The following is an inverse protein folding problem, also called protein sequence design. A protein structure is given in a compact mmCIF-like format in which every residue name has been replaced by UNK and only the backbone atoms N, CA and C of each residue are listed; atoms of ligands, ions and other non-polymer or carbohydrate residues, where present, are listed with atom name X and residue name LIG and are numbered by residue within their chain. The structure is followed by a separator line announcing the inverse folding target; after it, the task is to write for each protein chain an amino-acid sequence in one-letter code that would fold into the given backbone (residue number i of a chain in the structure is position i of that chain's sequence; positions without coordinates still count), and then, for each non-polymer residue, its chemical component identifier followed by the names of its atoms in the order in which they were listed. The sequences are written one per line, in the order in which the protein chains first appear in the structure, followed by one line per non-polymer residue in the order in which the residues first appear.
data_IF_144961582841
#
_entry.id   IF_144961582841
#
_cell.length_a   1.000
_cell.length_b   1.000
_cell.length_c   1.000
_cell.angle_alpha   90.00
_cell.angle_beta   90.00
_cell.angle_gamma   90.00
#
_symmetry.space_group_name_H-M   'P 1'
#
loop_
_entity.id
_entity.type
_entity.pdbx_description
1 polymer ?
#
# COMPACT_ATOMS: atom_id res chain seq x y z
N UNK A 1 2.97 13.08 7.08
CA UNK A 1 2.18 12.72 5.87
C UNK A 1 1.35 12.46 4.99
N UNK A 2 -0.19 13.30 4.65
CA UNK A 2 -1.59 13.38 4.54
C UNK A 2 -1.34 12.32 2.93
N UNK A 3 -2.00 11.43 3.15
CA UNK A 3 -2.33 10.05 1.86
C UNK A 3 -3.71 11.17 1.70
N UNK A 4 -3.73 11.45 0.41
CA UNK A 4 -5.20 12.26 -0.08
C UNK A 4 -5.78 11.10 -1.00
N UNK A 5 -7.14 11.06 -0.78
CA UNK A 5 -7.91 10.08 -1.10
C UNK A 5 -9.19 10.79 -1.93
N UNK A 6 -8.88 10.37 -3.13
CA UNK A 6 -10.21 11.12 -3.91
C UNK A 6 -11.05 9.73 -4.17
N UNK A 7 -12.33 9.85 -4.81
CA UNK A 7 -12.80 8.92 -4.54
C UNK A 7 -14.46 9.36 -5.33
N UNK A 8 -14.74 9.93 -5.88
CA UNK A 8 -15.71 11.48 -6.82
C UNK A 8 -16.13 10.59 -8.12
N UNK A 9 -14.96 9.78 -9.00
CA UNK A 9 -16.04 8.49 -9.93
C UNK A 9 -16.37 7.44 -9.16
N UNK A 10 -17.08 6.59 -9.71
CA UNK A 10 -17.71 5.28 -9.88
C UNK A 10 -16.28 3.76 -10.11
N UNK A 11 -15.36 4.12 -10.97
CA UNK A 11 -14.34 3.27 -11.25
C UNK A 11 -13.41 3.67 -10.38
N UNK A 12 -13.09 2.50 -9.69
CA UNK A 12 -11.99 2.48 -8.55
C UNK A 12 -10.58 2.91 -9.30
N UNK A 13 -10.43 2.79 -10.50
CA UNK A 13 -8.84 2.94 -11.29
C UNK A 13 -8.45 4.31 -11.38
N UNK A 14 -9.69 4.94 -11.75
CA UNK A 14 -9.85 6.36 -11.60
C UNK A 14 -9.65 7.41 -10.70
N UNK A 15 -10.11 6.87 -9.86
CA UNK A 15 -9.87 7.16 -8.08
C UNK A 15 -8.28 6.97 -7.77
N UNK A 16 -8.15 5.85 -8.05
CA UNK A 16 -6.67 5.44 -7.87
C UNK A 16 -5.26 6.29 -7.86
N UNK A 17 -5.91 6.08 -9.93
CA UNK A 17 -4.97 7.28 -10.03
C UNK A 17 -5.04 8.81 -9.85
N UNK A 18 -5.95 9.27 -9.52
CA UNK A 18 -6.09 10.74 -9.43
C UNK A 18 -5.53 10.66 -7.74
N UNK A 19 -5.94 9.56 -6.84
CA UNK A 19 -5.34 9.84 -5.50
C UNK A 19 -4.09 9.29 -5.62
N UNK A 20 -3.47 8.55 -6.22
CA UNK A 20 -1.96 8.48 -6.12
C UNK A 20 -0.94 9.90 -6.72
N UNK A 21 -1.76 10.72 -7.14
CA UNK A 21 -1.13 11.93 -7.79
C UNK A 21 -1.30 13.15 -6.98
N UNK A 22 -2.56 13.16 -6.47
CA UNK A 22 -2.54 13.88 -5.03
C UNK A 22 -1.90 13.55 -4.17
N UNK A 23 -1.57 12.49 -3.88
CA UNK A 23 -0.50 12.03 -2.37
C UNK A 23 0.88 12.05 -3.40
N UNK A 24 1.03 11.84 -4.49
CA UNK A 24 2.28 12.39 -4.72
C UNK A 24 3.12 13.60 -4.40
N UNK A 25 1.74 14.83 -4.90
CA UNK A 25 1.53 16.31 -4.65
C UNK A 25 1.56 16.56 -3.26
N UNK A 26 1.23 15.81 -2.22
CA UNK A 26 1.74 16.08 -0.92
C UNK A 26 3.10 15.59 -0.47
N UNK A 27 3.31 14.26 -0.64
CA UNK A 27 4.85 14.05 -0.68
C UNK A 27 6.04 14.97 -1.48
N UNK A 28 5.25 15.51 -2.18
CA UNK A 28 6.42 16.47 -3.02
C UNK A 28 6.74 17.45 -1.65
N UNK A 29 5.75 18.37 -1.02
CA UNK A 29 5.66 19.55 -0.44
C UNK A 29 6.05 19.53 1.02
N UNK A 30 6.08 17.96 1.02
CA UNK A 30 6.64 17.43 2.53
C UNK A 30 8.49 17.33 2.56
N UNK A 31 8.68 16.60 1.04
CA UNK A 31 9.68 16.75 0.40
C UNK A 31 10.77 17.29 0.60
N UNK A 32 10.26 18.77 -0.07
CA UNK A 32 10.65 20.11 -0.38
C UNK A 32 11.06 20.45 1.62
N UNK A 33 9.81 20.39 2.17
CA UNK A 33 10.15 21.04 3.68
C UNK A 33 11.54 20.21 4.66
N UNK A 34 11.57 18.86 3.81
CA UNK A 34 12.53 18.08 4.73
C UNK A 34 13.90 18.44 3.97
N UNK A 35 14.18 18.52 2.73
CA UNK A 35 15.81 18.80 2.34
C UNK A 35 15.83 20.16 2.67
N UNK A 36 14.68 21.27 2.92
CA UNK A 36 15.29 22.54 3.57
C UNK A 36 15.39 22.64 4.82
N UNK A 37 15.14 21.56 5.29
CA UNK A 37 15.39 20.93 7.09
C UNK A 37 16.90 21.04 7.26
N UNK A 38 17.06 19.85 6.31
CA UNK A 38 18.52 19.11 6.51
C UNK A 38 19.89 20.32 6.19
N UNK A 39 19.42 21.56 5.08
CA UNK A 39 20.07 22.40 4.94
C UNK A 39 20.67 23.16 6.21
N UNK A 40 19.27 23.32 6.95
CA UNK A 40 19.46 24.31 7.98
C UNK A 40 20.03 23.44 10.02
N UNK A 41 20.57 22.32 9.29
CA UNK A 41 21.31 21.07 10.55
C UNK A 41 22.47 21.80 11.14
N UNK A 42 23.10 21.96 12.14
CA UNK A 42 24.16 22.58 12.28
C UNK A 42 25.14 21.22 13.02
N UNK A 43 26.01 21.26 11.66
CA UNK A 43 27.02 20.24 11.87
C UNK A 43 27.74 20.53 13.04
N UNK A 44 28.02 21.56 13.81
CA UNK A 44 28.92 21.48 15.21
C UNK A 44 28.20 21.14 16.22
N UNK A 45 26.46 20.90 16.45
CA UNK A 45 25.96 20.37 17.37
C UNK A 45 25.69 19.19 17.07
N UNK A 46 25.84 18.63 15.58
CA UNK A 46 25.46 17.23 15.09
C UNK A 46 26.68 16.55 14.17
N UNK A 47 28.05 16.60 14.41
CA UNK A 47 28.91 15.98 13.62
C UNK A 47 28.80 14.85 12.78
N UNK A 48 27.48 13.98 13.54
CA UNK A 48 27.48 12.78 12.88
C UNK A 48 25.94 12.74 12.20
N UNK A 49 25.47 12.46 11.23
CA UNK A 49 24.52 12.68 10.64
C UNK A 49 23.32 11.61 10.83
N UNK A 50 24.20 10.24 11.46
CA UNK A 50 22.73 9.58 12.14
C UNK A 50 22.95 10.47 14.03
N UNK A 51 23.27 11.24 14.21
CA UNK A 51 23.06 11.50 15.79
C UNK A 51 22.68 12.98 16.41
N UNK A 52 21.07 13.10 14.73
CA UNK A 52 20.69 14.42 14.84
C UNK A 52 19.22 13.54 15.94
N UNK A 53 19.44 14.96 17.39
CA UNK A 53 18.81 14.90 18.53
C UNK A 53 17.95 16.16 17.77
N UNK A 54 16.30 16.19 17.79
CA UNK A 54 15.37 16.78 17.79
C UNK A 54 14.48 16.67 19.26
N UNK A 55 14.97 16.17 20.16
CA UNK A 55 13.99 16.78 21.18
C UNK A 55 13.91 18.24 21.89
N UNK A 56 12.75 18.37 21.71
CA UNK A 56 11.87 19.60 21.93
C UNK A 56 10.83 20.37 21.45
N UNK A 57 10.34 19.35 20.38
CA UNK A 57 9.71 19.99 19.50
C UNK A 57 8.39 18.91 19.18
N UNK A 58 7.67 18.66 20.38
CA UNK A 58 6.84 17.55 20.09
C UNK A 58 5.18 17.69 18.84
N UNK A 59 5.36 19.18 18.82
CA UNK A 59 4.45 19.35 17.70
C UNK A 59 4.87 19.23 16.30
N UNK A 60 6.15 18.94 15.86
CA UNK A 60 6.36 18.33 14.98
C UNK A 60 7.44 17.15 14.59
N UNK A 61 7.30 16.23 16.17
CA UNK A 61 7.84 15.19 16.34
C UNK A 61 7.88 14.20 15.20
N UNK A 62 7.13 13.86 14.38
CA UNK A 62 6.50 13.25 13.47
C UNK A 62 7.74 13.17 12.21
N UNK A 63 7.44 14.76 11.97
CA UNK A 63 8.23 15.46 11.07
C UNK A 63 9.96 15.11 11.70
N UNK A 64 10.39 15.44 12.10
CA UNK A 64 11.47 15.79 12.52
C UNK A 64 12.06 14.08 12.57
N UNK A 65 11.42 13.05 12.61
CA UNK A 65 11.66 11.85 12.83
C UNK A 65 11.70 11.79 11.29
N UNK A 66 11.05 11.90 10.43
CA UNK A 66 11.07 11.38 8.97
C UNK A 66 12.58 12.77 8.71
N UNK A 67 13.02 13.28 8.93
CA UNK A 67 14.26 14.51 8.63
C UNK A 67 14.97 13.12 8.47
N UNK A 68 14.95 12.87 10.26
CA UNK A 68 16.18 12.32 10.58
C UNK A 68 16.42 10.64 10.24
N UNK A 69 15.44 10.07 9.67
CA UNK A 69 15.37 9.04 8.63
C UNK A 69 15.89 9.47 7.39
N UNK A 70 15.78 10.63 7.09
CA UNK A 70 16.65 10.75 5.41
C UNK A 70 18.18 10.93 5.90
N UNK A 71 18.66 11.89 6.71
CA UNK A 71 20.20 11.92 6.93
C UNK A 71 20.64 10.83 7.61
N UNK A 72 20.04 9.66 8.25
CA UNK A 72 20.81 8.70 9.14
C UNK A 72 20.38 7.31 7.68
N UNK A 73 19.81 7.64 7.16
CA UNK A 73 19.62 6.18 6.47
C UNK A 73 19.22 6.56 4.64
N UNK A 74 17.99 6.82 4.64
CA UNK A 74 18.10 7.22 3.00
C UNK A 74 19.02 7.95 2.33
N UNK A 75 19.42 8.63 2.59
CA UNK A 75 20.39 9.60 1.76
C UNK A 75 21.85 9.20 1.70
N UNK A 76 22.27 8.55 3.21
CA UNK A 76 23.57 7.76 2.52
C UNK A 76 23.67 6.84 2.39
N UNK A 77 22.52 5.74 2.15
CA UNK A 77 22.30 4.79 1.46
C UNK A 77 21.87 5.12 -0.12
N UNK A 78 21.46 6.10 -0.34
CA UNK A 78 21.74 6.24 -2.02
C UNK A 78 22.82 6.70 -2.69
N UNK A 79 23.90 7.28 -1.36
CA UNK A 79 25.29 8.07 -1.56
C UNK A 79 26.15 6.66 -1.79
N UNK A 80 25.68 6.12 -1.04
CA UNK A 80 26.84 4.41 -0.71
C UNK A 80 26.86 3.72 -2.03
N UNK A 81 25.22 3.85 -2.86
CA UNK A 81 25.17 3.06 -3.73
C UNK A 81 25.93 3.58 -5.13
N UNK A 82 26.32 4.83 -4.99
CA UNK A 82 27.13 5.20 -6.29
C UNK A 82 28.52 6.26 -5.67
N UNK A 83 29.36 5.93 -4.70
CA UNK A 83 29.43 7.16 -4.03
C UNK A 83 30.93 7.50 -4.70
N UNK A 84 31.52 6.81 -5.64
CA UNK A 84 32.78 6.73 -6.28
C UNK A 84 32.15 8.92 -6.93
N UNK A 85 30.68 8.44 -7.82
CA UNK A 85 30.29 9.33 -8.52
C UNK A 85 30.21 10.73 -7.37
N UNK A 86 30.18 10.72 -6.26
CA UNK A 86 30.61 11.70 -5.13
C UNK A 86 31.88 12.06 -4.91
N UNK A 87 32.93 11.46 -5.92
CA UNK A 87 34.52 11.80 -5.46
C UNK A 87 34.64 10.97 -3.86
N UNK A 88 33.87 10.02 -3.62
CA UNK A 88 34.85 9.22 -2.01
C UNK A 88 35.40 8.35 -2.68
N UNK A 89 36.54 7.84 -1.99
CA UNK A 89 37.03 6.63 -1.87
C UNK A 89 36.57 5.12 -1.20
N UNK A 90 35.32 5.52 -0.20
CA UNK A 90 35.15 4.28 0.63
C UNK A 90 33.53 5.18 1.08
N UNK A 91 32.20 3.90 0.81
CA UNK A 91 31.22 4.78 1.24
C UNK A 91 31.13 5.59 3.51
N UNK A 92 32.61 4.78 3.74
CA UNK A 92 32.61 5.33 5.05
C UNK A 92 32.99 7.16 5.25
N UNK A 93 33.03 7.71 4.03
CA UNK A 93 33.61 8.94 3.86
C UNK A 93 32.21 9.85 3.90
N UNK A 94 31.04 9.23 4.06
CA UNK A 94 29.85 10.15 4.16
C UNK A 94 29.38 10.69 4.85
N UNK A 95 29.46 12.44 4.78
CA UNK A 95 29.51 13.26 5.62
C UNK A 95 28.40 14.33 5.35
N UNK A 96 28.16 15.27 5.92
CA UNK A 96 27.00 16.15 5.98
C UNK A 96 27.52 17.13 4.71
N UNK A 97 28.60 17.10 4.71
CA UNK A 97 29.19 17.49 2.84
C UNK A 97 28.27 16.87 1.75
N UNK A 98 27.89 15.61 1.55
CA UNK A 98 27.55 15.08 0.89
C UNK A 98 25.83 15.08 0.68
N UNK A 99 25.52 14.89 1.97
CA UNK A 99 23.94 14.95 2.49
C UNK A 99 23.41 16.56 1.86
N UNK A 100 24.18 17.53 2.33
CA UNK A 100 23.75 19.01 2.16
C UNK A 100 23.82 19.09 0.59
N UNK A 101 25.04 18.56 0.28
CA UNK A 101 24.86 18.63 -1.59
C UNK A 101 23.94 17.94 -2.26
N UNK A 102 23.37 16.68 -2.05
CA UNK A 102 22.21 15.83 -2.33
C UNK A 102 20.80 16.66 -2.03
N UNK A 103 20.45 17.13 -1.05
CA UNK A 103 19.21 17.72 -0.66
C UNK A 103 19.68 19.45 -1.28
N UNK A 104 20.74 20.23 -1.67
CA UNK A 104 20.38 21.29 -2.23
C UNK A 104 20.38 20.88 -4.12
N UNK A 105 20.92 19.73 -4.58
CA UNK A 105 20.56 19.31 -5.92
C UNK A 105 18.86 18.95 -6.03
N UNK A 106 18.35 18.30 -4.83
CA UNK A 106 16.96 17.90 -5.23
C UNK A 106 16.02 19.08 -5.29
N UNK A 107 16.57 19.80 -4.18
CA UNK A 107 15.98 21.75 -4.38
C UNK A 107 15.83 22.49 -5.35
N UNK A 108 17.06 22.05 -6.03
CA UNK A 108 17.20 22.80 -7.53
C UNK A 108 16.73 21.95 -9.19
N UNK A 109 16.60 20.59 -8.72
CA UNK A 109 15.80 19.76 -9.63
C UNK A 109 14.26 20.21 -9.96
N UNK A 110 13.82 20.14 -11.44
CA UNK A 110 12.59 20.18 -11.92
C UNK A 110 11.45 19.19 -11.08
N UNK A 111 10.70 20.00 -10.55
CA UNK A 111 9.18 19.48 -10.19
C UNK A 111 8.67 17.79 -10.28
N UNK A 112 8.91 17.61 -11.60
CA UNK A 112 9.06 16.49 -12.12
C UNK A 112 9.51 15.65 -11.84
N UNK A 113 11.10 16.02 -11.28
CA UNK A 113 12.04 15.10 -11.33
C UNK A 113 12.15 14.96 -9.31
N UNK A 114 12.11 15.92 -9.18
CA UNK A 114 11.75 15.84 -7.48
C UNK A 114 10.90 15.16 -6.65
N UNK A 115 9.60 14.60 -8.06
CA UNK A 115 9.04 14.12 -7.45
C UNK A 115 9.34 12.45 -7.07
N UNK A 116 10.25 12.50 -8.18
CA UNK A 116 11.21 10.44 -8.32
C UNK A 116 12.31 10.53 -6.76
N UNK A 117 12.61 11.48 -6.38
CA UNK A 117 13.06 11.27 -4.92
C UNK A 117 12.50 11.15 -3.61
N UNK A 118 10.92 11.50 -3.52
CA UNK A 118 10.22 11.98 -2.89
C UNK A 118 9.65 10.37 -2.63
N UNK A 119 8.23 10.00 -1.17
CA UNK A 119 8.12 8.99 -1.06
C UNK A 119 7.16 8.36 -2.23
N UNK A 120 7.04 7.15 -2.90
CA UNK A 120 6.49 6.42 -3.79
C UNK A 120 4.74 6.18 -2.92
N UNK A 121 4.12 6.93 -3.52
CA UNK A 121 2.65 6.40 -3.60
C UNK A 121 2.06 4.95 -3.56
N UNK A 122 2.20 4.52 -4.42
CA UNK A 122 2.12 2.98 -4.47
C UNK A 122 2.54 2.27 -3.21
N UNK A 123 3.68 2.54 -2.47
CA UNK A 123 3.78 1.84 -1.35
C UNK A 123 3.04 2.33 0.36
N UNK A 124 2.85 3.49 -0.29
CA UNK A 124 1.76 4.51 0.86
C UNK A 124 0.53 3.45 1.31
N UNK A 125 -0.17 2.16 0.43
CA UNK A 125 -1.36 1.79 0.43
C UNK A 125 -2.68 2.28 0.03
N UNK A 126 -2.29 3.56 -0.54
CA UNK A 126 -3.61 4.72 -1.82
C UNK A 126 -4.64 3.69 -2.29
N UNK A 127 -4.14 2.32 -2.58
CA UNK A 127 -5.01 1.59 -3.46
C UNK A 127 -6.05 1.12 -2.40
N UNK A 128 -5.38 -0.03 -1.55
CA UNK A 128 -6.35 -0.50 -0.47
C UNK A 128 -7.56 0.66 0.28
N UNK A 129 -6.75 1.80 -0.04
CA UNK A 129 -7.28 3.30 1.34
C UNK A 129 -8.68 3.68 0.00
N UNK A 130 -8.39 3.89 -0.88
CA UNK A 130 -9.45 4.55 -1.70
C UNK A 130 -10.68 3.32 -2.11
N UNK A 131 -9.73 2.11 -2.61
CA UNK A 131 -11.01 1.07 -2.72
C UNK A 131 -11.78 0.94 -1.59
N UNK A 132 -11.19 1.00 0.10
CA UNK A 132 -12.05 0.98 0.92
C UNK A 132 -12.93 2.01 0.84
N UNK A 133 -12.95 3.57 1.01
CA UNK A 133 -13.07 4.70 1.19
C UNK A 133 -14.61 4.49 0.01
N UNK A 134 -14.27 3.94 -0.74
CA UNK A 134 -14.97 3.97 -1.78
C UNK A 134 -16.50 2.78 -1.36
N UNK A 135 -16.24 1.89 -0.44
CA UNK A 135 -16.84 0.89 0.07
C UNK A 135 -18.07 1.61 1.14
N UNK A 136 -17.34 2.37 2.10
CA UNK A 136 -17.38 3.55 3.09
C UNK A 136 -18.93 4.56 2.74
N UNK A 137 -18.02 4.85 1.32
CA UNK A 137 -19.55 5.97 0.84
C UNK A 137 -20.62 5.53 0.11
N UNK A 138 -19.98 4.30 -0.54
CA UNK A 138 -21.59 3.71 -1.41
C UNK A 138 -21.81 3.13 -0.97
N UNK A 139 -21.96 1.60 -0.18
CA UNK A 139 -22.56 1.09 0.54
C UNK A 139 -22.89 1.29 2.02
N UNK A 140 -22.26 1.43 2.78
CA UNK A 140 -22.84 1.90 4.52
C UNK A 140 -21.50 2.21 4.77
N UNK A 141 -21.36 3.68 5.69
CA UNK A 141 -20.57 4.23 6.17
C UNK A 141 -20.33 4.15 7.33
N UNK A 142 -19.29 3.34 8.01
CA UNK A 142 -18.75 2.63 8.99
C UNK A 142 -18.49 0.99 8.91
N UNK A 143 -18.93 0.69 8.17
CA UNK A 143 -18.99 -0.49 7.94
C UNK A 143 -17.65 -1.81 7.00
N UNK A 144 -17.04 -1.00 6.91
CA UNK A 144 -16.20 -1.50 5.96
C UNK A 144 -14.61 -1.08 6.63
N UNK A 145 -14.05 -1.72 7.68
CA UNK A 145 -12.88 -1.66 8.32
C UNK A 145 -11.65 -2.10 7.93
N UNK A 146 -10.80 -1.84 7.85
CA UNK A 146 -8.88 -2.24 7.61
C UNK A 146 -8.92 -3.78 8.18
N UNK A 147 -8.77 -4.76 7.72
CA UNK A 147 -8.27 -5.82 8.79
C UNK A 147 -6.67 -5.88 9.03
N UNK A 148 -6.79 -6.11 10.66
CA UNK A 148 -5.26 -5.92 10.76
C UNK A 148 -4.84 -7.03 11.76
N UNK A 149 -5.01 -8.21 12.19
CA UNK A 149 -4.80 -9.05 12.55
C UNK A 149 -4.12 -10.19 11.15
N UNK A 150 -4.52 -9.86 9.76
CA UNK A 150 -4.03 -10.73 8.58
C UNK A 150 -5.05 -11.95 8.44
N UNK A 151 -5.95 -11.85 8.20
CA UNK A 151 -6.64 -13.34 8.34
C UNK A 151 -6.49 -13.95 6.74
N UNK A 152 -6.07 -14.81 6.87
CA UNK A 152 -5.80 -15.73 6.20
C UNK A 152 -7.24 -16.85 5.29
N UNK A 153 -7.33 -16.78 4.46
CA UNK A 153 -8.51 -18.43 3.34
C UNK A 153 -7.70 -19.03 2.52
N UNK A 154 -7.06 -20.45 2.83
CA UNK A 154 -6.30 -21.21 2.39
C UNK A 154 -7.01 -22.97 2.73
N UNK A 155 -7.37 -23.52 1.34
CA UNK A 155 -7.68 -24.92 1.24
C UNK A 155 -9.27 -25.09 2.18
N UNK A 156 -9.71 -24.06 2.00
CA UNK A 156 -11.43 -23.76 2.62
C UNK A 156 -11.37 -23.73 4.35
N UNK A 157 -10.19 -23.06 5.09
CA UNK A 157 -10.27 -22.92 5.95
C UNK A 157 -9.99 -21.33 6.57
N UNK A 158 -10.52 -20.73 7.46
CA UNK A 158 -9.74 -19.19 7.62
C UNK A 158 -9.08 -19.07 9.12
N UNK A 159 -7.67 -18.82 8.78
CA UNK A 159 -6.51 -18.73 9.68
C UNK A 159 -6.61 -17.25 10.16
N UNK A 160 -6.24 -16.69 11.34
CA UNK A 160 -6.41 -15.54 12.20
C UNK A 160 -5.02 -14.75 11.95
N UNK A 161 -4.15 -15.89 11.30
CA UNK A 161 -2.37 -15.28 11.20
C UNK A 161 -2.09 -16.38 10.44
N UNK A 162 -0.56 -15.67 10.09
CA UNK A 162 0.14 -15.95 9.48
C UNK A 162 0.91 -17.12 9.58
N UNK A 163 0.94 -17.02 11.08
CA UNK A 163 1.46 -18.17 12.53
C UNK A 163 0.48 -19.72 12.15
N UNK A 164 -0.45 -19.29 12.83
CA UNK A 164 -1.72 -20.12 12.74
C UNK A 164 -1.70 -21.46 11.24
N UNK A 165 -1.52 -20.38 9.81
CA UNK A 165 -1.65 -20.90 8.54
C UNK A 165 -0.44 -22.27 8.38
N UNK A 166 0.88 -20.98 8.47
CA UNK A 166 2.33 -22.14 8.63
C UNK A 166 2.22 -23.62 9.77
N UNK A 167 1.73 -23.38 10.63
CA UNK A 167 1.39 -24.39 11.76
C UNK A 167 0.45 -25.17 11.35
N UNK A 168 -0.64 -24.60 10.28
CA UNK A 168 -1.73 -26.06 10.46
C UNK A 168 -1.09 -26.48 8.95
N UNK A 169 -0.84 -25.71 8.22
CA UNK A 169 -0.33 -26.75 6.89
C UNK A 169 1.17 -27.31 6.98
N UNK A 170 1.98 -27.23 7.97
CA UNK A 170 3.53 -27.73 8.01
C UNK A 170 4.52 -26.95 7.12
N UNK A 171 4.12 -25.31 6.38
CA UNK A 171 4.57 -24.91 5.86
C UNK A 171 5.23 -23.67 6.02
N UNK A 172 6.57 -23.25 6.15
CA UNK A 172 6.95 -21.81 5.79
C UNK A 172 7.21 -20.83 4.98
N UNK A 173 6.82 -21.40 3.66
CA UNK A 173 6.36 -21.18 2.53
C UNK A 173 5.04 -21.31 2.11
N UNK A 174 4.29 -20.32 2.39
CA UNK A 174 2.47 -20.46 1.95
C UNK A 174 2.61 -18.68 1.27
N UNK A 175 2.81 -19.36 -0.06
CA UNK A 175 2.22 -17.96 -1.04
C UNK A 175 0.49 -17.52 -1.15
N UNK A 176 0.10 -17.00 0.04
CA UNK A 176 -1.45 -16.57 0.19
C UNK A 176 -1.17 -15.20 0.68
N UNK A 177 -2.30 -14.47 0.41
CA UNK A 177 -2.12 -12.94 0.72
C UNK A 177 -3.66 -13.01 2.24
N UNK A 178 -3.45 -12.16 2.85
CA UNK A 178 -4.60 -11.70 3.73
C UNK A 178 -5.48 -10.76 3.23
N UNK A 179 -6.83 -11.31 3.96
CA UNK A 179 -7.67 -10.54 3.77
C UNK A 179 -7.65 -9.08 4.23
N UNK A 180 -7.88 -7.84 3.05
CA UNK A 180 -7.60 -6.67 3.55
C UNK A 180 -8.77 -6.01 3.97
N UNK A 181 -9.95 -6.14 4.17
CA UNK A 181 -11.15 -5.49 4.53
C UNK A 181 -12.13 -6.49 4.77
N UNK A 182 -12.45 -6.12 5.92
CA UNK A 182 -13.60 -7.09 6.74
C UNK A 182 -15.01 -5.63 6.63
N UNK A 183 -16.08 -6.47 6.44
CA UNK A 183 -17.49 -5.63 7.23
C UNK A 183 -18.51 -6.38 7.47
N UNK A 184 -19.71 -5.90 7.81
CA UNK A 184 -20.66 -6.65 7.93
C UNK A 184 -22.17 -6.04 7.50
N UNK A 185 -22.90 -7.22 6.34
CA UNK A 185 -24.24 -6.50 5.46
C UNK A 185 -25.10 -7.40 5.87
N UNK A 186 -26.45 -7.23 6.66
CA UNK A 186 -27.71 -7.98 6.79
C UNK A 186 -26.91 -9.07 7.29
N UNK A 187 -26.34 -9.09 8.52
CA UNK A 187 -26.06 -9.90 9.56
C UNK A 187 -24.96 -11.03 8.24
N UNK A 188 -24.43 -10.54 7.33
CA UNK A 188 -23.76 -11.46 6.73
C UNK A 188 -21.95 -11.01 7.22
N UNK A 189 -21.13 -11.84 6.92
CA UNK A 189 -19.94 -11.60 7.59
C UNK A 189 -18.82 -11.21 5.66
N UNK A 190 -18.75 -10.16 5.60
CA UNK A 190 -17.89 -9.64 4.25
C UNK A 190 -16.34 -9.88 4.56
N UNK A 191 -15.38 -10.39 3.61
CA UNK A 191 -14.31 -10.88 3.62
C UNK A 191 -13.96 -10.42 2.68
N UNK A 192 -13.02 -9.34 2.15
CA UNK A 192 -12.75 -8.59 1.14
C UNK A 192 -11.09 -7.94 1.07
N UNK A 193 -10.34 -9.00 -0.44
CA UNK A 193 -9.43 -9.04 -0.83
C UNK A 193 -9.35 -7.83 -1.73
N UNK A 194 -8.36 -6.82 -1.85
CA UNK A 194 -8.18 -5.98 -2.61
C UNK A 194 -6.78 -5.81 -3.15
N UNK A 195 -7.04 -5.87 -4.62
CA UNK A 195 -5.95 -5.52 -5.42
C UNK A 195 -6.10 -4.61 -6.62
N UNK A 196 -4.59 -4.15 -7.43
CA UNK A 196 -4.88 -2.71 -8.16
C UNK A 196 -3.79 -3.36 -9.29
N UNK A 197 -3.92 -3.41 -10.75
CA UNK A 197 -2.94 -3.36 -11.25
C UNK A 197 -2.93 -2.97 -12.78
N UNK A 198 -2.58 -2.35 -13.33
CA UNK A 198 -2.93 -1.42 -14.44
C UNK A 198 -2.25 -1.48 -15.97
N UNK A 199 -0.78 -2.40 -15.56
CA UNK A 199 -0.35 -3.24 -16.88
C UNK A 199 0.49 -3.98 -17.06
N UNK A 200 -0.08 -5.66 -16.85
CA UNK A 200 0.56 -6.71 -16.81
C UNK A 200 1.72 -6.96 -16.75
N UNK A 201 2.51 -8.25 -16.92
CA UNK A 201 4.17 -8.41 -16.75
C UNK A 201 4.36 -8.99 -15.35
N UNK A 202 5.68 -9.36 -15.33
CA UNK A 202 6.10 -10.27 -14.46
C UNK A 202 5.56 -10.21 -12.44
N UNK A 203 5.45 -9.03 -12.05
CA UNK A 203 4.93 -8.87 -11.26
C UNK A 203 3.15 -8.80 -10.98
N UNK A 204 2.81 -8.09 -11.88
CA UNK A 204 1.49 -8.29 -11.88
C UNK A 204 0.78 -9.34 -12.32
N UNK A 205 1.39 -10.55 -13.19
CA UNK A 205 0.99 -11.57 -13.16
C UNK A 205 0.70 -12.83 -11.78
N UNK A 206 1.53 -11.75 -10.50
CA UNK A 206 1.57 -12.30 -9.34
C UNK A 206 0.36 -12.07 -8.88
N UNK A 207 -0.20 -10.74 -9.11
CA UNK A 207 -1.64 -10.22 -8.32
C UNK A 207 -2.62 -10.95 -9.31
N UNK A 208 -2.85 -11.20 -10.46
CA UNK A 208 -3.73 -12.62 -10.96
C UNK A 208 -3.87 -13.81 -10.06
N UNK A 209 -2.53 -14.17 -9.94
CA UNK A 209 -2.19 -15.84 -9.32
C UNK A 209 -2.60 -15.55 -7.48
N UNK A 210 -2.65 -14.49 -7.29
CA UNK A 210 -2.92 -13.96 -5.82
C UNK A 210 -4.23 -14.25 -5.91
N UNK A 211 -4.96 -13.07 -6.60
CA UNK A 211 -6.45 -12.98 -6.63
C UNK A 211 -7.40 -14.47 -7.01
N UNK A 212 -6.96 -15.35 -7.85
CA UNK A 212 -7.52 -16.44 -8.33
C UNK A 212 -6.84 -17.79 -7.06
N UNK A 213 -6.02 -17.75 -6.47
CA UNK A 213 -6.00 -18.68 -5.13
C UNK A 213 -7.02 -17.91 -4.37
N UNK A 214 -6.91 -16.95 -3.91
CA UNK A 214 -8.37 -16.62 -2.71
C UNK A 214 -9.32 -16.79 -3.30
N UNK A 215 -9.88 -16.49 -4.84
CA UNK A 215 -10.69 -17.00 -5.29
C UNK A 215 -11.27 -18.53 -4.87
N UNK A 216 -10.42 -19.70 -5.57
CA UNK A 216 -10.62 -20.70 -5.34
C UNK A 216 -10.69 -21.12 -3.86
N UNK A 217 -9.60 -20.54 -3.08
CA UNK A 217 -9.58 -21.38 -1.74
C UNK A 217 -11.07 -20.72 -0.93
N UNK A 218 -11.08 -19.53 -1.10
CA UNK A 218 -12.82 -18.74 -0.72
C UNK A 218 -13.99 -19.82 -1.21
N UNK A 219 -13.70 -20.14 -2.31
CA UNK A 219 -14.94 -21.34 -2.94
C UNK A 219 -14.71 -22.65 -2.30
N UNK A 220 -13.34 -22.69 -2.25
CA UNK A 220 -14.09 -24.41 -1.08
C UNK A 220 -13.91 -23.77 0.27
N UNK A 221 -13.97 -22.50 1.03
CA UNK A 221 -14.37 -22.52 2.10
C UNK A 221 -16.29 -22.34 2.06
N UNK A 222 -16.81 -21.96 1.24
CA UNK A 222 -18.30 -22.20 0.99
C UNK A 222 -18.78 -23.35 0.86
N UNK A 223 -18.16 -24.15 0.24
CA UNK A 223 -18.76 -25.37 -0.30
C UNK A 223 -18.66 -26.65 1.37
N UNK A 224 -17.42 -26.15 1.95
CA UNK A 224 -17.10 -26.86 3.56
C UNK A 224 -17.83 -26.30 4.49
N UNK A 225 -18.29 -24.81 4.46
CA UNK A 225 -18.66 -23.82 5.47
C UNK A 225 -20.26 -24.04 5.27
N UNK A 226 -21.20 -24.03 6.15
CA UNK A 226 -22.51 -23.45 6.36
C UNK A 226 -22.65 -21.93 6.60
N UNK A 227 -22.03 -21.50 6.84
CA UNK A 227 -22.26 -20.22 7.64
C UNK A 227 -22.38 -19.10 6.68
N UNK A 228 -22.71 -17.63 6.76
CA UNK A 228 -22.56 -16.52 6.71
C UNK A 228 -21.75 -15.44 5.86
N UNK A 229 -21.07 -16.40 5.73
CA UNK A 229 -19.15 -15.50 5.41
C UNK A 229 -19.70 -15.39 4.07
N UNK A 230 -19.24 -14.63 3.18
CA UNK A 230 -19.26 -14.09 1.99
C UNK A 230 -17.87 -13.17 1.27
N UNK A 231 -17.68 -14.11 0.63
CA UNK A 231 -16.11 -13.56 0.41
C UNK A 231 -16.01 -12.65 -1.16
N UNK A 232 -15.16 -11.85 -1.21
CA UNK A 232 -14.83 -10.98 -2.10
C UNK A 232 -13.88 -10.19 -2.78
N UNK A 233 -13.43 -10.76 -4.44
CA UNK A 233 -11.89 -9.98 -4.55
C UNK A 233 -12.60 -8.30 -5.82
N UNK A 234 -12.09 -7.76 -5.18
CA UNK A 234 -12.60 -5.94 -5.30
C UNK A 234 -10.81 -6.19 -6.27
N UNK A 235 -11.24 -5.82 -7.49
CA UNK A 235 -9.71 -5.93 -8.28
C UNK A 235 -10.12 -4.62 -9.59
N UNK A 236 -8.91 -3.99 -9.55
CA UNK A 236 -8.84 -2.72 -9.91
C UNK A 236 -8.19 -2.34 -11.14
N UNK A 237 -7.85 -2.06 -12.02
CA UNK A 237 -7.00 -1.20 -13.01
C UNK A 237 -6.95 -1.93 -14.35
N UNK A 238 -7.09 -1.69 -15.39
CA UNK A 238 -7.10 -2.12 -17.02
C UNK A 238 -6.59 -3.79 -17.27
N UNK A 239 -5.36 -3.81 -17.08
CA UNK A 239 -5.12 -5.22 -16.96
C UNK A 239 -5.89 -6.60 -16.57
N UNK A 240 -6.04 -6.41 -14.41
CA UNK A 240 -7.24 -6.94 -14.10
C UNK A 240 -8.33 -7.05 -14.38
N UNK A 241 -8.95 -5.64 -14.40
CA UNK A 241 -9.89 -5.31 -14.85
C UNK A 241 -10.71 -6.38 -16.11
N UNK A 242 -9.46 -6.74 -16.91
CA UNK A 242 -9.74 -7.54 -18.56
C UNK A 242 -9.34 -9.07 -17.95
N UNK A 243 -8.69 -9.61 -16.61
CA UNK A 243 -9.22 -10.98 -16.58
C UNK A 243 -10.07 -11.22 -15.31
N UNK A 244 -11.09 -10.53 -15.29
CA UNK A 244 -12.15 -10.81 -14.55
C UNK A 244 -13.22 -11.30 -14.82
N UNK A 245 -13.42 -12.01 -16.14
CA UNK A 245 -14.43 -13.24 -16.89
C UNK A 245 -13.46 -14.65 -16.42
N UNK A 246 -12.47 -14.26 -16.82
CA UNK A 246 -11.63 -15.85 -15.75
C UNK A 246 -11.36 -16.16 -14.39
N UNK A 247 -12.00 -15.36 -13.57
CA UNK A 247 -11.97 -15.22 -12.03
C UNK A 247 -13.24 -15.77 -11.75
N UNK A 248 -14.53 -14.73 -12.95
CA UNK A 248 -15.74 -15.32 -12.41
C UNK A 248 -15.78 -16.84 -13.08
N UNK A 249 -15.38 -17.83 -13.76
CA UNK A 249 -15.39 -19.04 -14.27
C UNK A 249 -15.43 -20.43 -12.99
N UNK A 250 -14.58 -19.70 -12.04
CA UNK A 250 -13.43 -20.44 -11.18
C UNK A 250 -15.14 -19.97 -9.96
N UNK A 251 -15.92 -19.44 -9.80
CA UNK A 251 -17.02 -19.26 -8.98
C UNK A 251 -18.03 -20.29 -9.15
N UNK A 252 -18.45 -20.90 -8.49
CA UNK A 252 -19.85 -21.25 -8.28
C UNK A 252 -20.91 -20.98 -7.52
N UNK A 253 -20.63 -20.33 -6.66
CA UNK A 253 -21.19 -19.98 -4.88
C UNK A 253 -22.16 -18.69 -5.26
N UNK A 254 -22.98 -18.06 -4.65
CA UNK A 254 -23.74 -16.86 -4.46
C UNK A 254 -22.52 -15.99 -3.27
N UNK A 255 -21.75 -16.90 -2.68
CA UNK A 255 -21.29 -16.26 -1.62
C UNK A 255 -19.51 -16.24 -1.85
N UNK A 256 -19.60 -15.96 -3.21
CA UNK A 256 -18.21 -15.64 -3.51
C UNK A 256 -18.20 -14.82 -4.61
N UNK A 257 -17.96 -13.62 -5.07
CA UNK A 257 -18.12 -12.57 -5.90
C UNK A 257 -16.34 -11.99 -5.98
N UNK A 258 -16.13 -11.88 -7.69
CA UNK A 258 -15.12 -10.56 -7.83
C UNK A 258 -15.69 -9.41 -9.08
N UNK A 259 -15.09 -8.39 -8.84
CA UNK A 259 -14.73 -7.46 -9.74
C UNK A 259 -14.89 -5.99 -9.69
N UNK A 260 -14.81 -5.20 -9.72
CA UNK A 260 -14.08 -4.19 -9.80
C UNK A 260 -15.03 -3.25 -8.74
N UNK A 261 -14.39 -2.19 -8.84
CA UNK A 261 -14.77 -0.96 -7.71
C UNK A 261 -16.46 -0.93 -7.60
N UNK A 262 -17.16 -0.59 -8.81
CA UNK A 262 -18.01 -0.19 -9.43
C UNK A 262 -19.27 -1.52 -8.84
N UNK A 263 -18.94 -2.56 -9.79
CA UNK A 263 -19.03 -4.01 -9.84
C UNK A 263 -19.68 -4.62 -8.53
N UNK A 264 -18.61 -4.62 -7.76
CA UNK A 264 -18.46 -4.77 -6.03
C UNK A 264 -19.65 -3.96 -5.38
N UNK A 265 -19.24 -2.65 -5.24
CA UNK A 265 -20.40 -1.91 -4.75
C UNK A 265 -21.52 -2.24 -5.24
N UNK A 266 -22.10 -1.66 -6.38
CA UNK A 266 -23.41 -2.59 -6.56
C UNK A 266 -24.17 -3.87 -6.55
N UNK A 267 -23.35 -4.84 -6.34
CA UNK A 267 -23.66 -6.35 -6.29
C UNK A 267 -24.36 -6.54 -4.75
N UNK A 268 -22.90 -5.33 -3.43
CA UNK A 268 -23.03 -5.34 -1.93
C UNK A 268 -24.04 -4.92 -2.03
N UNK A 269 -24.73 -3.93 -2.40
CA UNK A 269 -26.01 -2.91 -2.40
C UNK A 269 -27.06 -4.15 -2.99
N UNK A 270 -27.15 -4.87 -3.15
CA UNK A 270 -27.97 -6.13 -3.42
C UNK A 270 -28.35 -7.34 -2.45
N UNK A 271 -27.55 -7.18 -1.69
CA UNK A 271 -27.30 -8.14 -0.18
C UNK A 271 -28.72 -7.91 0.58
N UNK A 272 -29.69 -8.55 0.62
CA UNK A 272 -30.09 -8.53 1.29
C UNK A 272 -30.05 -8.51 3.01
#
# INVERSE_FOLDING_TARGET
MAVVINTDSKSGATNIDKSRQETNGSNLDEGIRCWEKILTIDEGKFPVPGQVDFTGHPEEREFLEYVKQQVSKTIPSRIEKNFIHYGLSSPTEISWKEIKKMAKLYLSADPWLQITFCKDSTRQGVDEKVQREMLQQRVSRGVFVKERQGIYVYQGDIYNSKRELQTATSSANIDRKDIDTSGVINKKSIKIFQKYAKVGGGHQDNVFTETLHFVKDSEQYVHKHKDDIVFVAQIDGAWLEEQIPRLIDEINSERVFVGNSEQVIDWLNQIE
#
